data_IF_329586109188
#
_entry.id   IF_329586109188
#
_cell.length_a   1.000
_cell.length_b   1.000
_cell.length_c   1.000
_cell.angle_alpha   90.00
_cell.angle_beta   90.00
_cell.angle_gamma   90.00
#
_symmetry.space_group_name_H-M   'P 1'
#
loop_
_entity.id
_entity.type
_entity.pdbx_description
1 polymer ?
#
# COMPACT_ATOMS: atom_id res chain seq x y z
N UNK A 1 10.26 9.87 -5.48
CA UNK A 1 9.47 9.93 -4.46
C UNK A 1 8.72 10.84 -4.23
N UNK A 2 8.03 12.36 -5.21
CA UNK A 2 7.30 12.86 -5.42
C UNK A 2 6.54 12.62 -6.25
N UNK A 3 6.70 11.89 -7.61
CA UNK A 3 5.49 10.80 -8.28
C UNK A 3 4.92 9.94 -7.68
N UNK A 4 5.59 8.62 -7.30
CA UNK A 4 5.16 8.06 -6.22
C UNK A 4 3.76 8.63 -4.80
N UNK A 5 4.48 9.50 -4.29
CA UNK A 5 3.47 10.10 -3.44
C UNK A 5 2.27 10.90 -4.09
N UNK A 6 1.98 11.57 -5.21
CA UNK A 6 0.88 12.06 -6.46
C UNK A 6 0.30 10.94 -6.75
N UNK A 7 0.91 9.53 -7.43
CA UNK A 7 -0.15 8.45 -7.70
C UNK A 7 -0.73 7.97 -6.64
N UNK A 8 -0.17 8.16 -5.15
CA UNK A 8 -1.02 7.47 -4.17
C UNK A 8 -1.62 8.33 -3.76
N UNK A 9 -1.90 9.83 -3.59
CA UNK A 9 -2.42 10.42 -3.35
C UNK A 9 -3.66 10.58 -3.85
N UNK A 10 -3.64 10.05 -5.51
CA UNK A 10 -4.33 10.40 -6.23
C UNK A 10 -5.76 9.21 -6.38
N UNK A 11 -4.97 7.66 -6.27
CA UNK A 11 -5.37 6.78 -6.27
C UNK A 11 -6.49 6.47 -4.97
N UNK A 12 -5.67 6.83 -3.70
CA UNK A 12 -6.24 6.55 -1.96
C UNK A 12 -6.63 7.46 -1.66
N UNK A 13 -6.25 9.00 -1.88
CA UNK A 13 -6.48 9.83 -0.99
C UNK A 13 -5.38 10.32 -0.51
N UNK A 14 -4.87 9.69 -0.20
CA UNK A 14 -3.69 9.47 1.34
C UNK A 14 -2.72 10.17 1.33
N UNK A 15 -2.06 11.02 1.62
CA UNK A 15 -0.85 11.30 1.85
C UNK A 15 0.41 10.79 1.99
N UNK A 16 1.23 9.82 1.50
CA UNK A 16 1.96 9.03 2.38
C UNK A 16 3.24 10.32 3.06
N UNK A 17 3.78 9.51 4.18
CA UNK A 17 5.05 10.26 4.63
C UNK A 17 6.18 9.68 4.13
N UNK A 18 7.33 9.96 4.54
CA UNK A 18 8.96 10.14 4.42
C UNK A 18 9.27 8.60 4.17
N UNK A 19 8.60 7.50 5.29
CA UNK A 19 8.94 5.80 5.40
C UNK A 19 8.02 5.01 4.54
N UNK A 20 6.88 5.59 4.15
CA UNK A 20 6.16 4.79 3.78
C UNK A 20 6.61 4.88 2.50
N UNK A 21 6.68 6.22 1.93
CA UNK A 21 7.34 6.28 0.18
C UNK A 21 8.52 5.09 0.09
N UNK A 22 9.65 5.40 1.01
CA UNK A 22 10.62 4.37 0.89
C UNK A 22 10.40 3.07 0.63
N UNK A 23 9.54 2.58 1.72
CA UNK A 23 9.20 1.35 1.38
C UNK A 23 8.63 1.02 0.39
N UNK A 24 7.83 1.74 -0.30
CA UNK A 24 6.92 1.57 -1.57
C UNK A 24 8.01 1.83 -2.67
N UNK A 25 9.11 2.76 -2.24
CA UNK A 25 10.17 2.58 -3.59
C UNK A 25 11.02 1.62 -3.83
N UNK A 26 11.32 0.84 -2.74
CA UNK A 26 12.20 -0.26 -2.71
C UNK A 26 10.94 -1.50 -3.24
N UNK A 27 9.88 -1.52 -2.73
CA UNK A 27 8.70 -2.46 -3.25
C UNK A 27 8.46 -2.30 -4.56
N UNK A 28 8.26 -1.03 -5.38
CA UNK A 28 8.63 -1.15 -7.03
C UNK A 28 9.63 -1.36 -7.63
N UNK A 29 10.42 -1.65 -7.10
CA UNK A 29 12.02 -2.13 -7.82
C UNK A 29 12.19 -3.81 -7.26
N UNK A 30 11.35 -4.30 -6.59
CA UNK A 30 11.10 -5.66 -6.76
C UNK A 30 12.43 -6.70 -6.86
N UNK A 31 13.49 -5.95 -6.26
CA UNK A 31 15.02 -6.74 -6.01
C UNK A 31 15.31 -7.00 -4.59
N UNK A 32 14.72 -6.93 -3.43
CA UNK A 32 14.71 -7.55 -2.13
C UNK A 32 13.18 -7.84 -1.33
N UNK A 33 13.67 -8.32 -0.56
CA UNK A 33 12.50 -9.01 0.29
C UNK A 33 12.84 -7.28 1.59
N UNK A 34 11.39 -7.30 2.35
CA UNK A 34 11.13 -5.97 3.19
C UNK A 34 10.37 -6.33 4.33
N UNK A 35 11.22 -6.08 5.56
CA UNK A 35 10.86 -5.64 7.19
C UNK A 35 10.36 -4.23 6.91
N UNK A 36 8.89 -4.08 7.15
CA UNK A 36 8.74 -2.51 7.76
C UNK A 36 8.14 -2.08 9.05
N UNK A 37 9.29 -2.15 10.16
CA UNK A 37 9.23 -1.80 11.66
C UNK A 37 8.84 -0.21 11.80
N UNK A 38 7.40 -0.42 12.17
CA UNK A 38 6.52 0.77 12.70
C UNK A 38 5.52 0.31 13.65
N UNK A 39 5.34 1.34 14.60
CA UNK A 39 3.75 1.50 15.85
C UNK A 39 2.80 0.68 14.87
N UNK A 40 2.04 0.63 15.42
CA UNK A 40 0.64 0.24 14.92
C UNK A 40 -0.29 1.59 14.69
N UNK A 41 -1.18 1.41 14.13
CA UNK A 41 -1.98 3.19 14.02
C UNK A 41 -0.92 3.47 12.83
N UNK A 42 0.32 3.85 12.75
CA UNK A 42 1.13 4.09 11.88
C UNK A 42 0.76 4.54 10.41
N UNK A 43 0.26 3.49 10.21
CA UNK A 43 0.19 3.33 8.48
C UNK A 43 0.94 2.58 8.10
N UNK A 44 1.36 1.45 7.98
CA UNK A 44 1.68 0.47 7.68
C UNK A 44 1.11 -0.45 6.46
N UNK A 45 -0.37 -0.56 6.56
CA UNK A 45 -0.88 -1.20 5.63
C UNK A 45 -1.41 -0.71 3.97
N UNK A 46 -0.91 0.30 4.08
CA UNK A 46 -1.34 1.59 2.61
C UNK A 46 0.09 1.50 2.43
N UNK A 47 1.33 0.80 2.84
CA UNK A 47 2.27 0.39 1.88
C UNK A 47 2.04 -0.79 1.07
N UNK A 48 1.07 -1.64 1.54
CA UNK A 48 1.05 -2.85 0.96
C UNK A 48 0.49 -2.29 -0.82
N UNK A 49 -0.98 -1.75 -0.02
CA UNK A 49 -2.12 -1.40 -1.46
C UNK A 49 -1.51 -0.14 -2.73
N UNK A 50 -0.65 0.98 -1.88
CA UNK A 50 0.02 1.51 -2.66
C UNK A 50 0.59 0.95 -4.14
N UNK A 51 1.30 -0.47 -4.06
CA UNK A 51 1.78 -0.66 -5.39
C UNK A 51 0.51 -1.42 -5.92
N UNK A 52 -0.57 -1.46 -5.49
CA UNK A 52 -1.58 -1.29 -6.73
C UNK A 52 -2.13 -0.59 -8.02
N UNK A 53 -1.77 0.78 -7.23
CA UNK A 53 -1.85 1.92 -7.99
C UNK A 53 -0.16 1.86 -9.50
N UNK A 54 0.49 0.77 -8.76
CA UNK A 54 1.73 0.96 -10.18
C UNK A 54 1.36 0.01 -11.13
N UNK A 55 0.68 -1.02 -10.68
CA UNK A 55 0.94 -2.25 -11.63
C UNK A 55 0.77 -2.15 -12.78
N UNK A 56 0.58 -3.43 -13.73
CA UNK A 56 -0.40 -3.63 -14.74
C UNK A 56 -1.67 -4.23 -14.58
N UNK A 57 -2.20 -3.80 -15.48
CA UNK A 57 -3.76 -4.36 -14.98
C UNK A 57 -3.77 -6.04 -15.58
N UNK A 58 -4.77 -6.15 -14.66
CA UNK A 58 -4.41 -7.84 -14.40
C UNK A 58 -3.78 -8.71 -13.32
N UNK A 59 -2.71 -7.59 -12.94
CA UNK A 59 -1.47 -8.17 -12.04
C UNK A 59 -2.45 -8.63 -10.66
N UNK A 60 -1.96 -9.01 -9.95
CA UNK A 60 -2.99 -10.14 -8.71
C UNK A 60 -1.64 -9.42 -7.41
N UNK A 61 -2.04 -9.53 -6.13
CA UNK A 61 -1.69 -9.59 -4.75
C UNK A 61 -2.11 -9.93 -3.65
N UNK A 62 -1.46 -10.91 -3.24
CA UNK A 62 -1.58 -11.73 -2.12
C UNK A 62 -1.70 -10.77 -0.83
N UNK A 63 -2.40 -10.60 -0.20
CA UNK A 63 -2.42 -9.84 1.79
C UNK A 63 -2.78 -10.78 2.08
N UNK A 64 -2.02 -11.30 2.90
CA UNK A 64 -2.46 -12.15 3.77
C UNK A 64 -1.95 -11.37 5.75
N UNK A 65 -3.43 -11.27 6.01
CA UNK A 65 -3.92 -11.02 7.43
C UNK A 65 -4.24 -12.80 8.36
N UNK A 66 -4.03 -12.25 9.89
CA UNK A 66 -4.01 -13.08 11.00
C UNK A 66 -5.52 -12.94 11.14
N UNK A 67 -6.19 -12.30 11.09
CA UNK A 67 -7.45 -11.58 11.68
C UNK A 67 -8.63 -11.69 10.30
N UNK A 68 -9.35 -12.01 10.36
CA UNK A 68 -10.42 -11.85 9.17
C UNK A 68 -11.55 -10.62 9.59
N UNK A 69 -11.18 -10.43 10.55
CA UNK A 69 -11.73 -8.67 10.92
C UNK A 69 -10.96 -7.80 10.21
N UNK A 70 -9.95 -8.31 10.03
CA UNK A 70 -8.85 -7.22 9.37
C UNK A 70 -8.64 -7.28 7.98
N UNK A 71 -9.18 -8.55 7.68
CA UNK A 71 -9.72 -8.82 6.25
C UNK A 71 -10.53 -8.12 5.42
N UNK A 72 -11.58 -8.22 6.50
CA UNK A 72 -12.78 -7.36 5.65
C UNK A 72 -12.67 -5.83 6.21
N UNK A 73 -11.83 -5.11 6.76
CA UNK A 73 -11.65 -4.03 7.11
C UNK A 73 -10.68 -3.52 5.75
N UNK A 74 -10.11 -3.96 5.08
CA UNK A 74 -9.32 -4.24 3.93
C UNK A 74 -9.77 -4.31 2.69
N UNK A 75 -10.62 -5.15 2.70
CA UNK A 75 -11.33 -5.28 1.35
C UNK A 75 -12.92 -3.87 1.51
N UNK A 76 -13.26 -3.52 2.50
CA UNK A 76 -13.58 -2.21 2.68
C UNK A 76 -13.40 -0.74 2.18
N UNK A 77 -11.51 -0.75 2.94
CA UNK A 77 -10.64 0.18 2.53
C UNK A 77 -10.54 0.00 0.67
N UNK A 78 -10.80 -1.11 0.16
CA UNK A 78 -10.14 -0.93 -1.25
C UNK A 78 -11.36 -0.41 -2.42
N UNK A 79 -12.34 -1.25 -1.64
CA UNK A 79 -13.43 -0.86 -2.43
C UNK A 79 -14.14 0.76 -2.57
N UNK A 80 -13.70 1.63 -1.50
CA UNK A 80 -13.86 2.54 -1.59
C UNK A 80 -12.72 3.70 -2.31
N UNK A 81 -11.76 3.03 -3.29
CA UNK A 81 -10.70 3.27 -3.74
C UNK A 81 -10.66 3.04 -5.33
N UNK A 82 -11.81 2.62 -5.76
CA UNK A 82 -12.30 1.90 -7.05
C UNK A 82 -13.74 3.13 -7.12
N UNK A 83 -14.18 3.59 -6.58
CA UNK A 83 -15.22 4.69 -6.73
C UNK A 83 -14.38 6.41 -7.02
#
# INVERSE_FOLDING_TARGET
LSDIRKCVQEAFGVRLCIWQLKVIEVLLRRDADIVSIAGTGMGKTITFYAILAFKAKGSVQIIVTPLNILGKQNVACLEKAEE
#
